data_IF_914060207944
#
_entry.id   IF_914060207944
#
_cell.length_a   1.000
_cell.length_b   1.000
_cell.length_c   1.000
_cell.angle_alpha   90.00
_cell.angle_beta   90.00
_cell.angle_gamma   90.00
#
_symmetry.space_group_name_H-M   'P 1'
#
loop_
_entity.id
_entity.type
_entity.pdbx_description
1 polymer ?
#
# COMPACT_ATOMS: atom_id res chain seq x y z
N UNK A 1 -12.38 -8.94 24.62
CA UNK A 1 -11.39 -8.57 23.41
C UNK A 1 -11.95 -9.32 22.36
N UNK A 2 -11.78 -8.60 21.04
CA UNK A 2 -11.80 -9.81 20.01
C UNK A 2 -10.60 -10.29 19.87
N UNK A 3 -10.59 -11.62 19.15
CA UNK A 3 -9.53 -12.47 18.97
C UNK A 3 -8.76 -12.17 17.58
N UNK A 4 -7.32 -11.98 17.98
CA UNK A 4 -6.79 -11.81 16.66
C UNK A 4 -6.72 -12.96 15.52
N UNK A 5 -7.44 -12.44 14.26
CA UNK A 5 -7.53 -13.80 13.58
C UNK A 5 -5.92 -14.27 12.92
N UNK A 6 -6.04 -15.70 13.75
CA UNK A 6 -4.57 -16.23 13.03
C UNK A 6 -5.02 -16.51 11.16
N UNK A 7 -3.85 -15.92 10.26
CA UNK A 7 -3.94 -15.97 8.95
C UNK A 7 -2.65 -17.72 9.07
N UNK A 8 -3.23 -18.42 7.51
CA UNK A 8 -2.35 -19.60 7.42
C UNK A 8 -2.67 -19.54 6.08
N UNK A 9 -1.01 -19.14 5.68
CA UNK A 9 -0.33 -18.92 4.32
C UNK A 9 -0.72 -19.76 3.15
N UNK A 10 -0.70 -20.90 3.93
CA UNK A 10 -1.27 -22.03 3.13
C UNK A 10 -2.70 -22.67 2.39
N UNK A 11 -3.86 -21.29 2.95
CA UNK A 11 -4.94 -21.20 2.53
C UNK A 11 -4.83 -19.92 1.37
N UNK A 12 -3.88 -19.44 0.81
CA UNK A 12 -3.22 -18.90 -0.10
C UNK A 12 -2.47 -18.97 -1.26
N UNK A 13 -2.19 -20.69 -1.08
CA UNK A 13 -0.87 -20.97 -1.68
C UNK A 13 0.45 -20.08 -1.55
N UNK A 14 0.42 -20.15 -0.69
CA UNK A 14 1.95 -18.67 -0.55
C UNK A 14 2.30 -19.55 0.69
N UNK A 15 3.73 -20.15 0.55
CA UNK A 15 4.81 -20.54 1.60
C UNK A 15 5.59 -19.50 1.53
N UNK A 16 5.84 -18.78 3.19
CA UNK A 16 6.49 -18.13 3.33
C UNK A 16 8.37 -17.97 3.58
N UNK A 17 8.23 -19.36 3.14
CA UNK A 17 9.88 -19.79 2.96
C UNK A 17 10.52 -19.13 1.07
N UNK A 18 9.60 -19.11 0.63
CA UNK A 18 10.01 -18.96 -0.89
C UNK A 18 10.23 -17.30 -0.84
N UNK A 19 10.74 -17.11 -2.00
CA UNK A 19 11.37 -15.50 -2.56
C UNK A 19 10.12 -14.71 -2.11
N UNK A 20 10.16 -13.70 -1.63
CA UNK A 20 9.23 -12.54 -1.37
C UNK A 20 9.68 -10.76 -2.23
N UNK A 21 9.36 -10.31 -2.67
CA UNK A 21 9.06 -8.97 -2.72
C UNK A 21 9.44 -8.29 -1.49
N UNK A 22 10.65 -7.72 -1.51
CA UNK A 22 10.73 -6.96 0.23
C UNK A 22 11.06 -5.41 -0.35
N UNK A 23 10.48 -5.62 0.73
CA UNK A 23 9.88 -3.86 1.03
C UNK A 23 10.81 -3.53 2.27
N UNK A 24 11.22 -2.27 2.84
CA UNK A 24 12.07 -2.22 3.99
C UNK A 24 11.10 -2.20 5.15
N UNK A 25 10.09 -2.72 5.84
CA UNK A 25 8.97 -3.14 6.80
C UNK A 25 8.47 -4.21 7.02
N UNK A 26 8.47 -4.80 5.04
CA UNK A 26 7.53 -6.16 4.98
C UNK A 26 7.91 -7.01 3.77
N UNK A 27 7.86 -7.82 3.77
CA UNK A 27 7.81 -9.49 3.21
C UNK A 27 6.24 -9.03 2.28
N UNK A 28 6.14 -9.03 0.81
CA UNK A 28 5.19 -9.36 -0.32
C UNK A 28 5.13 -10.60 -0.88
N UNK A 29 4.23 -11.42 -0.67
CA UNK A 29 4.11 -12.42 -1.26
C UNK A 29 2.77 -12.78 -2.16
N UNK A 30 2.87 -12.79 -3.10
CA UNK A 30 1.79 -13.07 -4.34
C UNK A 30 0.99 -14.52 -3.75
N UNK A 31 -0.21 -14.82 -3.23
CA UNK A 31 -1.14 -15.78 -3.19
C UNK A 31 -2.28 -15.79 -4.61
N UNK A 32 -2.98 -17.11 -3.93
CA UNK A 32 -4.31 -17.37 -4.81
C UNK A 32 -5.19 -18.01 -3.38
N UNK A 33 -6.16 -16.87 -3.50
CA UNK A 33 -7.03 -17.39 -2.60
C UNK A 33 -8.05 -18.79 -2.79
N UNK A 34 -9.06 -19.32 -2.00
CA UNK A 34 -9.41 -20.79 -2.56
C UNK A 34 -10.81 -20.60 -3.91
N UNK A 35 -10.99 -18.93 -4.23
CA UNK A 35 -11.46 -18.58 -5.16
C UNK A 35 -11.33 -18.62 -6.20
N UNK A 36 -9.86 -18.70 -6.62
CA UNK A 36 -8.74 -18.40 -7.72
C UNK A 36 -8.23 -17.01 -7.68
N UNK A 37 -8.53 -15.77 -6.84
CA UNK A 37 -8.22 -14.55 -6.74
C UNK A 37 -6.67 -14.68 -6.56
N UNK A 38 -6.19 -13.78 -7.38
CA UNK A 38 -4.93 -13.69 -7.19
C UNK A 38 -5.24 -12.54 -5.71
N UNK A 39 -4.12 -12.52 -4.65
CA UNK A 39 -4.03 -12.14 -3.58
C UNK A 39 -2.61 -11.33 -3.50
N UNK A 40 -2.81 -10.31 -2.88
CA UNK A 40 -1.30 -9.58 -1.88
C UNK A 40 -1.45 -10.62 -0.38
N UNK A 41 -0.21 -11.13 0.35
CA UNK A 41 -0.09 -11.24 1.51
C UNK A 41 1.28 -10.61 1.82
N UNK A 42 1.41 -9.22 2.92
CA UNK A 42 2.46 -8.21 3.70
C UNK A 42 2.22 -8.88 4.81
N UNK A 43 3.74 -9.31 5.52
CA UNK A 43 3.95 -9.52 6.31
C UNK A 43 4.78 -8.35 7.04
N UNK A 44 4.42 -8.18 7.88
CA UNK A 44 5.43 -6.82 8.87
C UNK A 44 6.58 -7.53 9.75
N UNK A 45 7.45 -7.22 9.70
CA UNK A 45 8.60 -8.15 10.62
C UNK A 45 8.64 -6.84 12.12
N UNK A 46 8.93 -5.81 12.02
CA UNK A 46 9.00 -4.89 12.62
C UNK A 46 7.81 -4.15 13.04
N UNK A 47 6.42 -4.48 13.16
CA UNK A 47 5.13 -3.90 13.27
C UNK A 47 4.39 -4.60 14.59
N UNK A 48 3.87 -3.76 15.37
CA UNK A 48 3.16 -4.99 16.15
C UNK A 48 1.69 -4.81 15.67
N UNK A 49 0.82 -6.05 16.01
CA UNK A 49 -0.55 -6.21 15.22
C UNK A 49 -1.17 -5.39 15.81
N UNK A 50 -1.47 -4.65 16.77
CA UNK A 50 -2.58 -3.45 17.00
C UNK A 50 -2.23 -2.08 15.75
N UNK A 51 -1.49 -2.12 15.45
CA UNK A 51 -0.70 -0.79 14.34
C UNK A 51 -0.91 -1.29 12.86
N UNK A 52 -1.11 -2.85 12.91
CA UNK A 52 -1.39 -3.41 11.52
C UNK A 52 -3.44 -3.22 11.29
N UNK A 53 -3.86 -3.64 12.47
CA UNK A 53 -4.97 -3.12 12.61
C UNK A 53 -5.93 -2.30 12.29
N UNK A 54 -5.21 -1.00 13.16
CA UNK A 54 -5.00 0.09 13.09
C UNK A 54 -5.15 0.80 11.42
N UNK A 55 -3.96 0.44 10.45
CA UNK A 55 -3.92 0.48 9.39
C UNK A 55 -4.63 0.08 8.38
N UNK A 56 -5.59 -1.05 8.71
CA UNK A 56 -6.43 -2.07 7.75
C UNK A 56 -7.57 -0.89 8.15
N UNK A 57 -7.92 -0.50 9.48
CA UNK A 57 -9.19 0.36 9.80
C UNK A 57 -9.44 1.61 8.86
N UNK A 58 -8.20 1.80 9.02
CA UNK A 58 -7.98 3.81 7.94
C UNK A 58 -8.16 3.06 7.17
N UNK A 59 -7.20 2.44 6.18
CA UNK A 59 -7.09 2.15 4.98
C UNK A 59 -8.87 1.83 3.93
N UNK A 60 -9.34 1.35 4.87
CA UNK A 60 -10.81 0.41 4.54
C UNK A 60 -11.59 1.65 4.63
N UNK A 61 -11.89 2.30 5.53
CA UNK A 61 -12.48 3.75 5.51
C UNK A 61 -12.58 4.46 4.55
N UNK A 62 -10.83 4.79 4.40
CA UNK A 62 -10.81 6.21 3.08
C UNK A 62 -11.16 5.18 1.72
N UNK A 63 -11.33 3.87 1.57
CA UNK A 63 -11.61 3.25 0.32
C UNK A 63 -13.06 3.03 -0.03
N UNK A 64 -13.63 2.82 1.44
CA UNK A 64 -15.11 3.35 1.39
C UNK A 64 -15.27 5.05 1.03
N UNK A 65 -14.97 5.77 1.71
CA UNK A 65 -14.87 6.90 1.23
C UNK A 65 -14.69 8.03 -0.08
N UNK A 66 -13.62 7.44 -1.25
CA UNK A 66 -12.83 7.52 -1.88
C UNK A 66 -13.47 6.75 -3.41
N UNK A 67 -13.66 5.37 -3.47
CA UNK A 67 -13.66 4.71 -4.10
C UNK A 67 -14.75 4.72 -4.98
N UNK A 68 -16.10 5.29 -4.40
CA UNK A 68 -17.37 5.62 -5.33
C UNK A 68 -17.22 7.06 -5.64
N UNK A 69 -16.74 8.19 -5.16
CA UNK A 69 -16.51 9.58 -5.11
C UNK A 69 -16.00 9.34 -7.01
N UNK A 70 -15.70 8.74 -7.15
CA UNK A 70 -14.81 9.34 -8.81
C UNK A 70 -13.96 10.11 -8.61
N UNK A 71 -13.50 10.65 -7.32
CA UNK A 71 -12.50 11.53 -7.37
C UNK A 71 -11.18 11.75 -8.50
N UNK A 72 -10.59 12.51 -9.42
CA UNK A 72 -9.69 12.47 -10.12
C UNK A 72 -8.65 13.33 -8.72
N UNK A 73 -7.31 13.03 -9.20
CA UNK A 73 -6.00 13.27 -8.22
C UNK A 73 -5.08 13.70 -9.58
N UNK A 74 -4.30 15.02 -9.30
CA UNK A 74 -3.76 15.27 -10.74
C UNK A 74 -1.71 15.10 -10.52
N UNK A 75 -1.47 14.39 -10.88
CA UNK A 75 0.10 13.70 -10.39
C UNK A 75 0.93 14.26 -11.77
N UNK A 76 2.30 14.87 -11.38
CA UNK A 76 3.42 15.22 -11.96
C UNK A 76 4.43 13.83 -12.09
N UNK A 77 4.31 13.43 -13.37
CA UNK A 77 5.09 12.28 -13.60
C UNK A 77 5.76 12.75 -14.86
N UNK A 78 7.49 12.55 -14.51
CA UNK A 78 8.50 13.44 -15.28
C UNK A 78 8.26 14.55 -15.95
N UNK A 79 7.71 15.49 -15.06
CA UNK A 79 7.27 16.92 -15.84
C UNK A 79 6.19 16.88 -16.42
N UNK A 80 5.36 15.80 -16.25
CA UNK A 80 4.21 15.87 -16.94
C UNK A 80 2.90 15.78 -15.95
N UNK A 81 1.74 16.52 -15.70
CA UNK A 81 0.69 16.52 -14.90
C UNK A 81 -0.15 15.38 -15.34
N UNK A 82 -0.61 14.32 -15.00
CA UNK A 82 -1.79 13.24 -15.40
C UNK A 82 -3.02 13.27 -14.28
N UNK A 83 -4.13 13.21 -14.87
CA UNK A 83 -5.41 12.87 -14.12
C UNK A 83 -5.54 11.51 -13.64
N UNK A 84 -5.82 10.50 -12.07
CA UNK A 84 -5.73 9.64 -12.25
C UNK A 84 -7.37 9.51 -11.34
N UNK A 85 -8.08 8.67 -11.51
CA UNK A 85 -8.73 8.29 -11.05
C UNK A 85 -8.38 7.40 -9.33
N UNK A 86 -8.53 8.12 -8.50
CA UNK A 86 -7.85 7.67 -7.25
C UNK A 86 -8.60 6.14 -6.92
N UNK A 87 -7.90 5.81 -6.52
CA UNK A 87 -8.20 4.06 -6.54
C UNK A 87 -7.66 3.53 -4.59
N UNK A 88 -8.40 3.43 -3.85
CA UNK A 88 -7.30 2.97 -2.56
C UNK A 88 -8.04 1.45 -2.30
N UNK A 89 -7.23 0.42 -2.34
CA UNK A 89 -7.45 -1.10 -2.21
C UNK A 89 -7.16 -1.79 -1.17
N UNK A 90 -8.86 -2.09 -0.61
CA UNK A 90 -9.66 -2.12 1.03
C UNK A 90 -8.17 -3.39 1.18
N UNK A 91 -8.35 -3.43 2.39
CA UNK A 91 -7.18 -4.70 3.14
C UNK A 91 -8.57 -5.61 3.98
N UNK A 92 -8.69 -6.75 2.74
CA UNK A 92 -9.49 -8.12 3.50
C UNK A 92 -9.52 -8.74 4.61
N UNK A 93 -8.40 -8.96 4.90
CA UNK A 93 -8.14 -9.37 6.13
C UNK A 93 -6.51 -8.91 7.43
N UNK A 94 -6.81 -9.17 7.82
CA UNK A 94 -4.94 -8.82 9.01
C UNK A 94 -5.49 -9.18 10.27
N UNK A 95 -3.96 -9.90 10.64
CA UNK A 95 -4.20 -11.01 11.34
C UNK A 95 -2.55 -11.45 11.73
N UNK A 96 -2.57 -12.13 12.66
CA UNK A 96 -0.83 -12.46 12.43
C UNK A 96 -0.84 -14.15 11.63
N UNK A 97 0.33 -14.24 10.88
CA UNK A 97 0.68 -15.31 9.97
C UNK A 97 2.11 -15.66 10.34
N UNK A 98 2.70 -17.11 10.65
CA UNK A 98 4.04 -17.40 10.94
C UNK A 98 4.75 -16.47 12.29
N UNK A 99 4.05 -16.33 13.25
CA UNK A 99 4.04 -15.62 14.11
C UNK A 99 3.83 -13.78 14.17
N UNK A 100 3.96 -13.39 12.60
CA UNK A 100 4.15 -12.06 12.50
C UNK A 100 2.58 -11.33 12.23
N UNK A 101 2.66 -10.02 12.31
CA UNK A 101 1.59 -10.01 12.08
C UNK A 101 1.44 -9.11 9.94
N UNK A 102 0.19 -9.31 9.74
CA UNK A 102 -0.35 -9.39 8.30
C UNK A 102 -1.00 -8.88 7.80
N UNK A 103 -1.22 -8.57 6.52
CA UNK A 103 -2.34 -8.08 6.30
C UNK A 103 -2.56 -8.87 4.44
N UNK A 104 -3.81 -9.01 4.24
CA UNK A 104 -4.48 -9.54 2.61
C UNK A 104 -5.29 -8.72 1.81
N UNK A 105 -4.55 -7.94 1.15
CA UNK A 105 -5.53 -7.57 -0.06
C UNK A 105 -5.81 -8.09 -1.02
N UNK A 106 -6.44 -7.16 -2.13
CA UNK A 106 -6.60 -7.55 -3.76
C UNK A 106 -4.79 -7.21 -4.44
N UNK A 107 -4.37 -8.50 -5.30
CA UNK A 107 -3.54 -8.16 -5.68
C UNK A 107 -3.27 -7.58 -6.60
N UNK A 108 -2.57 -5.97 -6.50
CA UNK A 108 -2.61 -5.05 -8.31
C UNK A 108 -1.45 -5.68 -8.83
N UNK A 109 -1.17 -5.99 -9.95
CA UNK A 109 -0.08 -5.98 -10.67
C UNK A 109 0.42 -4.50 -11.55
N UNK A 110 1.27 -4.56 -11.98
CA UNK A 110 1.76 -3.33 -12.54
C UNK A 110 2.89 -2.48 -11.93
N UNK A 111 3.76 -1.62 -12.49
CA UNK A 111 4.81 -1.17 -12.03
C UNK A 111 4.01 0.00 -10.56
N UNK A 112 5.03 -0.04 -9.72
CA UNK A 112 4.78 1.12 -8.44
C UNK A 112 5.10 2.45 -9.32
N UNK A 113 5.12 3.24 -8.85
CA UNK A 113 5.23 4.58 -9.20
C UNK A 113 6.59 5.47 -8.72
N UNK A 114 7.49 4.31 -8.33
CA UNK A 114 9.07 4.23 -7.67
C UNK A 114 9.67 3.96 -9.06
N UNK A 115 9.33 2.75 -9.70
CA UNK A 115 9.84 2.02 -10.83
C UNK A 115 9.66 2.61 -12.17
N UNK A 116 8.43 3.92 -12.29
CA UNK A 116 8.03 4.79 -13.37
C UNK A 116 9.12 5.94 -13.07
N UNK A 117 9.13 6.60 -11.69
CA UNK A 117 9.98 7.61 -11.18
C UNK A 117 10.46 7.56 -10.00
N UNK A 118 11.53 7.07 -9.99
CA UNK A 118 12.48 6.67 -9.11
C UNK A 118 13.03 8.14 -8.39
N UNK A 119 12.68 9.32 -8.55
CA UNK A 119 12.93 11.07 -7.87
C UNK A 119 11.77 11.17 -6.41
N UNK A 120 10.67 10.22 -6.66
CA UNK A 120 10.14 10.19 -5.32
C UNK A 120 10.28 9.63 -4.81
N UNK A 121 11.21 8.76 -4.32
CA UNK A 121 12.06 7.93 -3.29
C UNK A 121 12.96 9.07 -2.58
N UNK A 122 13.65 9.69 -3.36
CA UNK A 122 14.73 10.90 -3.13
C UNK A 122 14.24 11.97 -1.75
N UNK A 123 14.67 11.85 -0.99
CA UNK A 123 14.51 12.62 0.81
C UNK A 123 14.80 14.35 0.47
N UNK A 124 15.37 13.91 -1.36
CA UNK A 124 15.60 15.47 -1.56
C UNK A 124 14.03 16.26 -2.27
N UNK A 125 13.11 15.86 -2.09
CA UNK A 125 11.81 15.86 -2.96
C UNK A 125 10.65 15.80 -1.77
N UNK A 126 10.73 15.33 -0.95
CA UNK A 126 9.69 14.17 0.10
C UNK A 126 9.20 15.33 1.17
N UNK A 127 10.16 16.57 0.87
CA UNK A 127 10.31 17.70 1.65
C UNK A 127 9.56 19.00 0.56
N UNK A 128 9.58 18.89 -0.08
CA UNK A 128 8.89 19.87 -0.81
C UNK A 128 7.68 19.86 -1.11
N UNK A 129 6.78 21.02 -0.80
CA UNK A 129 5.41 21.46 -1.11
C UNK A 129 5.02 20.78 -2.14
N UNK A 130 5.69 20.98 -3.22
CA UNK A 130 5.39 20.43 -4.78
C UNK A 130 5.26 19.17 -4.53
N UNK A 131 5.62 18.08 -3.56
CA UNK A 131 5.79 16.49 -4.13
C UNK A 131 3.87 16.24 -4.24
N UNK A 132 3.51 15.59 -5.30
CA UNK A 132 1.87 15.41 -5.47
C UNK A 132 1.73 14.22 -4.24
N UNK A 133 2.00 13.18 -3.87
CA UNK A 133 2.41 12.23 -2.96
C UNK A 133 2.62 13.04 -1.43
N UNK A 134 3.32 13.98 -1.45
CA UNK A 134 2.78 14.90 -0.11
C UNK A 134 1.89 15.57 0.21
N UNK A 135 1.04 16.09 -1.10
CA UNK A 135 -0.43 16.62 -1.20
C UNK A 135 -1.23 15.60 -0.90
N UNK A 136 -1.23 14.92 -1.71
CA UNK A 136 -2.13 13.66 -1.29
C UNK A 136 -2.22 13.31 0.28
N UNK A 137 -1.21 12.78 0.42
CA UNK A 137 -1.07 11.99 1.95
C UNK A 137 -1.44 13.17 2.59
N UNK A 138 -1.50 14.85 2.95
CA UNK A 138 -1.89 15.20 3.15
C UNK A 138 -3.41 15.88 3.37
N UNK A 139 -4.02 15.39 2.17
CA UNK A 139 -5.48 15.76 2.24
C UNK A 139 -5.94 14.64 3.00
N UNK A 140 -5.07 13.12 2.43
CA UNK A 140 -6.20 11.75 3.54
C UNK A 140 -5.35 11.92 5.33
N UNK A 141 -4.96 12.67 5.11
CA UNK A 141 -4.91 12.72 6.78
C UNK A 141 -5.69 13.82 7.40
N UNK A 142 -6.08 14.61 6.36
CA UNK A 142 -7.28 15.91 7.53
C UNK A 142 -8.38 14.93 7.76
N UNK A 143 -8.74 14.09 6.32
CA UNK A 143 -9.70 13.28 6.31
C UNK A 143 -10.33 12.02 6.97
N UNK A 144 -9.06 11.56 7.72
CA UNK A 144 -9.17 10.74 9.00
C UNK A 144 -8.67 11.04 10.14
N UNK A 145 -8.85 12.24 10.30
CA UNK A 145 -7.94 13.24 11.43
C UNK A 145 -7.09 12.27 12.10
N UNK A 146 -5.96 12.37 11.62
CA UNK A 146 -4.75 11.20 11.89
C UNK A 146 -3.51 11.48 11.30
N UNK A 147 -2.72 11.82 11.93
CA UNK A 147 -1.12 12.45 11.49
C UNK A 147 -0.59 11.14 11.19
N UNK A 148 -0.96 9.90 10.70
CA UNK A 148 -0.52 8.38 10.94
C UNK A 148 -0.96 7.76 9.44
N UNK A 149 -0.75 8.45 8.62
CA UNK A 149 -0.84 8.26 6.98
C UNK A 149 0.42 9.13 6.47
N UNK A 150 1.16 7.68 5.56
CA UNK A 150 2.05 8.05 4.96
C UNK A 150 1.52 7.60 3.50
N UNK A 151 2.18 7.65 2.26
CA UNK A 151 1.87 7.48 0.80
C UNK A 151 3.62 6.96 0.24
N UNK A 152 3.46 5.68 0.42
CA UNK A 152 5.07 5.46 -0.45
C UNK A 152 5.00 5.07 -1.26
N UNK A 153 5.60 5.89 -2.28
CA UNK A 153 5.74 5.73 -3.60
C UNK A 153 5.57 3.64 -4.37
N UNK A 154 5.98 3.03 -3.19
CA UNK A 154 6.49 1.57 -3.73
C UNK A 154 4.90 1.11 -3.60
N UNK A 155 3.61 1.50 -2.71
CA UNK A 155 2.27 1.26 -2.74
C UNK A 155 1.18 1.70 -3.68
N UNK A 156 2.01 2.81 -4.49
CA UNK A 156 1.33 3.45 -5.27
C UNK A 156 1.28 2.86 -6.80
N UNK A 157 0.35 2.37 -7.21
CA UNK A 157 0.46 2.23 -8.75
C UNK A 157 -0.29 2.76 -9.83
N UNK A 158 0.09 3.51 -10.58
CA UNK A 158 -0.14 3.99 -11.85
C UNK A 158 -0.81 3.10 -13.16
N UNK A 159 -1.97 3.13 -13.27
CA UNK A 159 -2.48 1.62 -13.95
C UNK A 159 -3.68 2.37 -14.92
N UNK A 160 -3.33 1.76 -16.53
CA UNK A 160 -5.07 2.06 -16.80
C UNK A 160 -5.76 1.38 -17.23
N UNK A 161 -7.38 0.99 -16.69
CA UNK A 161 -8.18 0.61 -16.18
C UNK A 161 -9.41 1.05 -17.80
N UNK A 162 -9.67 0.23 -18.77
CA UNK A 162 -10.64 0.14 -19.71
C UNK A 162 -10.59 1.85 -20.18
N UNK A 163 -9.16 2.43 -20.49
CA UNK A 163 -8.93 3.95 -20.88
C UNK A 163 -9.12 4.82 -19.57
N UNK A 164 -9.28 4.64 -18.55
CA UNK A 164 -8.75 5.38 -17.84
C UNK A 164 -7.96 4.96 -16.87
N UNK A 165 -7.15 6.05 -16.66
CA UNK A 165 -6.05 6.16 -16.02
C UNK A 165 -6.52 6.01 -14.41
N UNK A 166 -5.58 4.99 -13.57
CA UNK A 166 -6.29 5.15 -12.51
C UNK A 166 -5.13 5.16 -10.94
N UNK A 167 -5.20 5.63 -10.34
CA UNK A 167 -3.64 5.78 -9.07
C UNK A 167 -4.03 4.70 -8.55
N UNK A 168 -3.78 3.40 -8.41
CA UNK A 168 -4.42 2.38 -7.07
C UNK A 168 -3.15 2.91 -6.11
N UNK A 169 -3.59 2.53 -4.47
CA UNK A 169 -3.44 2.74 -3.50
C UNK A 169 -2.96 1.61 -2.65
N UNK A 170 -2.62 0.70 -2.32
CA UNK A 170 -2.35 -0.92 -1.94
C UNK A 170 -2.08 -0.92 -0.59
N UNK A 171 -1.04 0.10 -0.15
CA UNK A 171 -1.27 0.25 1.13
C UNK A 171 -1.12 1.70 1.80
N UNK A 172 -2.31 1.73 3.00
CA UNK A 172 -1.26 3.32 3.30
C UNK A 172 -1.32 3.21 4.84
N UNK A 173 0.47 2.62 5.07
CA UNK A 173 0.76 2.88 6.35
C UNK A 173 1.16 4.16 6.97
N UNK A 174 1.56 4.19 7.89
CA UNK A 174 1.45 5.49 8.98
C UNK A 174 2.87 5.60 8.45
N UNK A 175 2.95 6.92 8.91
CA UNK A 175 4.40 7.29 9.28
C UNK A 175 5.49 6.72 9.40
N UNK A 176 6.23 5.96 8.56
CA UNK A 176 7.32 5.37 8.44
C UNK A 176 8.86 6.60 9.07
N UNK A 177 8.88 6.62 10.11
CA UNK A 177 9.65 7.19 10.91
C UNK A 177 11.13 6.32 10.26
N UNK A 178 11.94 7.17 9.40
CA UNK A 178 13.37 6.61 9.11
C UNK A 178 13.23 5.95 7.78
N UNK A 179 13.18 5.99 6.78
CA UNK A 179 13.18 5.19 5.43
C UNK A 179 15.13 4.89 5.61
N UNK A 180 15.18 3.44 5.55
CA UNK A 180 16.55 3.21 4.57
C UNK A 180 16.31 2.08 4.07
N UNK A 181 16.62 2.49 2.57
CA UNK A 181 16.40 1.08 1.59
C UNK A 181 18.05 0.33 1.82
N UNK A 182 17.22 -1.11 2.35
CA UNK A 182 18.24 -1.90 2.44
C UNK A 182 18.35 -2.42 0.75
N UNK A 183 18.94 -2.39 -0.12
CA UNK A 183 19.47 -2.47 -1.66
C UNK A 183 20.07 -4.24 -1.07
N UNK A 184 19.12 -5.05 -2.30
CA UNK A 184 19.65 -6.06 -2.83
C UNK A 184 18.64 -6.51 -4.02
N UNK A 185 18.65 -6.17 -4.90
CA UNK A 185 18.16 -6.42 -6.34
C UNK A 185 19.31 -7.32 -6.55
N UNK A 186 18.89 -8.76 -6.71
CA UNK A 186 19.10 -9.91 -7.47
C UNK A 186 18.74 -10.17 -8.44
#
# INVERSE_FOLDING_TARGET
>A
MSEVPNIEPEEYSVDPRQSALEASESRLYRGVDKTGRVVALKFYVNMPIGKILEYQKITNQLAINHNYKKEFIELEVSGQFYKFLLYIVPIEKAGIAAELPCTISPFIEGPTLFDLEPHYVSSRHASLPQNPLVKLGAKLREETGTNNISLIPWNVKPLMHRKTPVLAITDIAGAVNGFKIAHKFV
#
